data_IF_001377454983
#
_entry.id   IF_001377454983
#
_cell.length_a   1.000
_cell.length_b   1.000
_cell.length_c   1.000
_cell.angle_alpha   90.00
_cell.angle_beta   90.00
_cell.angle_gamma   90.00
#
_symmetry.space_group_name_H-M   'P 1'
#
loop_
_entity.id
_entity.type
_entity.pdbx_description
1 polymer ?
#
# COMPACT_ATOMS: atom_id res chain seq x y z
N UNK A 1 -18.22 -7.45 6.33
CA UNK A 1 -17.12 -7.50 7.05
C UNK A 1 -16.06 -6.34 6.88
N UNK A 2 -15.36 -6.37 8.23
CA UNK A 2 -14.36 -5.24 8.13
C UNK A 2 -13.24 -5.80 7.39
N UNK A 3 -12.22 -5.76 6.58
CA UNK A 3 -11.24 -5.46 6.33
C UNK A 3 -10.27 -5.14 6.06
N UNK A 4 -8.68 -4.85 6.99
CA UNK A 4 -7.78 -4.75 7.60
C UNK A 4 -6.82 -5.57 6.91
N UNK A 5 -5.85 -4.94 6.95
CA UNK A 5 -4.32 -5.44 6.39
C UNK A 5 -4.40 -6.85 7.17
N UNK A 6 -4.51 -7.27 7.90
CA UNK A 6 -4.29 -8.44 8.74
C UNK A 6 -4.78 -9.68 8.38
N UNK A 7 -6.29 -9.43 7.93
CA UNK A 7 -7.05 -10.52 7.05
C UNK A 7 -7.57 -10.21 5.38
N UNK A 8 -7.08 -9.34 5.14
CA UNK A 8 -7.01 -9.04 3.95
C UNK A 8 -6.97 -9.93 2.73
N UNK A 9 -6.16 -10.85 2.79
CA UNK A 9 -5.99 -12.43 1.58
C UNK A 9 -7.12 -13.32 2.01
N UNK A 10 -7.67 -13.37 3.71
CA UNK A 10 -8.40 -14.25 3.66
C UNK A 10 -9.99 -13.80 3.35
N UNK A 11 -9.97 -12.57 3.36
CA UNK A 11 -11.19 -11.82 2.62
C UNK A 11 -11.39 -11.70 1.44
N UNK A 12 -10.27 -11.65 0.70
CA UNK A 12 -9.82 -11.70 -0.99
C UNK A 12 -10.70 -13.43 -1.28
N UNK A 13 -10.54 -14.52 -0.92
CA UNK A 13 -11.11 -15.27 -0.99
C UNK A 13 -12.24 -15.66 -0.88
N UNK A 14 -12.82 -14.59 0.57
CA UNK A 14 -14.03 -14.63 0.60
C UNK A 14 -14.99 -14.01 -0.80
N UNK A 15 -14.69 -12.77 -1.05
CA UNK A 15 -15.36 -12.36 -1.76
C UNK A 15 -15.02 -13.13 -3.24
N UNK A 16 -14.29 -13.49 -3.22
CA UNK A 16 -13.93 -14.36 -4.63
C UNK A 16 -14.92 -15.62 -4.93
N UNK A 17 -14.77 -16.40 -3.99
CA UNK A 17 -16.06 -17.32 -3.52
C UNK A 17 -17.40 -16.88 -4.03
N UNK A 18 -17.91 -15.51 -2.78
CA UNK A 18 -19.21 -14.63 -3.03
C UNK A 18 -19.65 -14.41 -4.50
N UNK A 19 -18.97 -14.06 -5.75
CA UNK A 19 -18.53 -13.74 -6.77
C UNK A 19 -18.80 -15.06 -7.67
N UNK A 20 -17.80 -16.02 -7.46
CA UNK A 20 -17.97 -17.49 -7.83
C UNK A 20 -19.52 -17.98 -7.68
N UNK A 21 -20.23 -17.88 -6.30
CA UNK A 21 -21.49 -18.22 -6.33
C UNK A 21 -22.33 -18.51 -7.44
N UNK A 22 -23.18 -19.43 -8.27
CA UNK A 22 -24.00 -18.86 -8.93
C UNK A 22 -24.95 -18.26 -9.07
N UNK A 23 -25.51 -18.04 -7.45
CA UNK A 23 -26.79 -17.05 -7.80
C UNK A 23 -26.05 -15.31 -7.21
N UNK A 24 -24.43 -15.72 -7.59
CA UNK A 24 -24.22 -14.14 -8.12
C UNK A 24 -24.99 -13.31 -8.75
N UNK A 25 -25.55 -12.07 -8.30
CA UNK A 25 -26.46 -11.31 -10.12
C UNK A 25 -25.11 -9.99 -9.95
N UNK A 26 -25.63 -9.51 -9.26
CA UNK A 26 -24.25 -8.04 -9.17
C UNK A 26 -23.16 -7.70 -7.80
N UNK A 27 -22.43 -6.80 -8.06
CA UNK A 27 -21.92 -6.07 -6.99
C UNK A 27 -22.08 -4.42 -6.83
N UNK A 28 -21.86 -4.46 -5.68
CA UNK A 28 -21.81 -2.61 -5.66
C UNK A 28 -20.54 -2.35 -4.67
N UNK A 29 -20.67 -0.48 -4.81
CA UNK A 29 -19.47 0.10 -4.12
C UNK A 29 -19.69 1.28 -3.95
N UNK A 30 -18.83 1.40 -2.84
CA UNK A 30 -18.90 3.09 -2.54
C UNK A 30 -17.11 3.59 -1.62
N UNK A 31 -17.20 4.45 -1.38
CA UNK A 31 -15.95 5.21 -1.17
C UNK A 31 -15.98 6.22 -0.10
N UNK A 32 -15.13 5.93 0.83
CA UNK A 32 -15.12 6.97 2.33
C UNK A 32 -13.54 8.01 1.70
N UNK A 33 -13.44 9.38 1.62
CA UNK A 33 -12.45 10.22 0.80
C UNK A 33 -12.10 11.34 2.05
N UNK A 34 -10.96 11.48 2.09
CA UNK A 34 -10.56 12.44 2.80
C UNK A 34 -10.92 14.41 3.09
N UNK A 35 -11.52 13.85 1.25
CA UNK A 35 -11.82 15.30 0.99
C UNK A 35 -12.76 15.14 -0.63
N UNK A 36 -13.60 16.21 -1.14
CA UNK A 36 -14.47 15.74 -2.50
C UNK A 36 -14.17 17.10 -3.03
N UNK A 37 -13.64 18.41 -2.63
CA UNK A 37 -13.07 19.06 -3.24
C UNK A 37 -12.22 20.14 -2.77
N UNK A 38 -11.25 20.62 -3.81
CA UNK A 38 -9.81 20.96 -3.65
C UNK A 38 -9.45 22.41 -3.29
N UNK A 39 -10.51 23.40 -3.69
CA UNK A 39 -11.06 24.85 -3.75
C UNK A 39 -12.13 25.59 -4.82
N UNK A 40 -12.01 26.42 -4.48
CA UNK A 40 -13.06 27.17 -5.67
C UNK A 40 -13.07 26.72 -6.67
N UNK A 41 -11.91 26.89 -7.71
CA UNK A 41 -12.01 26.49 -8.68
C UNK A 41 -12.08 24.66 -8.86
N UNK A 42 -12.41 23.84 -8.45
CA UNK A 42 -12.62 23.01 -8.35
C UNK A 42 -14.59 23.05 -8.34
N UNK A 43 -15.04 23.95 -7.98
CA UNK A 43 -16.13 23.49 -7.37
C UNK A 43 -17.35 23.61 -8.75
N UNK A 44 -18.51 22.92 -9.02
CA UNK A 44 -19.46 23.04 -9.87
C UNK A 44 -20.22 23.97 -10.45
N UNK A 45 -20.12 24.60 -11.74
CA UNK A 45 -20.73 25.33 -12.44
C UNK A 45 -21.97 25.00 -12.81
N UNK A 46 -23.37 25.47 -13.15
CA UNK A 46 -24.67 25.04 -13.73
C UNK A 46 -24.42 25.24 -15.44
N UNK A 47 -23.46 25.73 -16.00
CA UNK A 47 -23.13 25.77 -17.18
C UNK A 47 -21.93 25.20 -17.54
N UNK A 48 -21.41 24.42 -16.44
CA UNK A 48 -20.42 23.20 -17.11
C UNK A 48 -20.64 22.12 -17.59
N UNK A 49 -19.87 22.09 -18.95
CA UNK A 49 -19.64 21.05 -19.85
C UNK A 49 -19.24 19.60 -19.14
N UNK A 50 -19.96 18.27 -19.50
CA UNK A 50 -18.92 17.29 -18.76
C UNK A 50 -17.92 17.08 -18.74
N UNK A 51 -16.94 17.94 -19.74
CA UNK A 51 -15.64 17.59 -19.85
C UNK A 51 -15.11 18.62 -18.58
N UNK A 52 -15.71 20.11 -18.69
CA UNK A 52 -15.32 20.79 -17.64
C UNK A 52 -15.48 20.00 -16.00
N UNK A 53 -16.22 19.19 -16.17
CA UNK A 53 -16.91 18.64 -14.97
C UNK A 53 -16.07 17.91 -14.82
N UNK A 54 -14.57 17.08 -15.57
CA UNK A 54 -14.21 16.16 -15.33
C UNK A 54 -13.01 16.75 -15.27
N UNK A 55 -12.55 17.79 -15.58
CA UNK A 55 -11.25 18.30 -14.71
C UNK A 55 -10.94 18.68 -13.70
N UNK A 56 -12.54 19.49 -13.29
CA UNK A 56 -12.71 20.08 -11.81
C UNK A 56 -12.69 18.58 -10.57
N UNK A 57 -12.92 17.27 -11.03
CA UNK A 57 -13.09 16.04 -10.37
C UNK A 57 -11.92 16.04 -10.40
N UNK A 58 -11.21 15.66 -11.58
CA UNK A 58 -9.99 14.61 -12.11
C UNK A 58 -8.52 15.99 -10.91
N UNK A 59 -8.91 17.09 -11.01
CA UNK A 59 -8.17 18.49 -9.89
C UNK A 59 -8.30 17.48 -8.50
N UNK A 60 -9.60 17.88 -8.25
CA UNK A 60 -9.72 17.39 -6.56
C UNK A 60 -9.43 15.78 -6.41
N UNK A 61 -9.55 14.57 -6.80
CA UNK A 61 -9.20 13.06 -6.56
C UNK A 61 -7.46 13.44 -6.89
N UNK A 62 -6.72 14.37 -7.22
CA UNK A 62 -5.29 14.43 -7.46
C UNK A 62 -4.54 14.79 -5.69
N UNK A 63 -5.11 15.37 -5.04
CA UNK A 63 -5.30 15.85 -3.74
C UNK A 63 -5.73 14.93 -2.59
N UNK A 64 -6.92 14.23 -2.73
CA UNK A 64 -7.28 13.26 -1.86
C UNK A 64 -7.47 11.88 -1.82
N UNK A 65 -7.11 11.37 -0.51
CA UNK A 65 -7.30 9.90 -0.32
C UNK A 65 -8.18 9.23 -0.58
N UNK A 66 -8.48 8.33 -0.49
CA UNK A 66 -9.50 7.01 -0.18
C UNK A 66 -9.06 6.19 0.98
N UNK A 67 -9.90 6.64 2.47
CA UNK A 67 -9.27 5.85 3.35
C UNK A 67 -10.51 4.50 3.58
N UNK A 68 -11.76 4.13 2.89
CA UNK A 68 -12.20 2.60 3.62
C UNK A 68 -12.86 2.59 1.78
N UNK A 69 -13.00 1.44 1.22
CA UNK A 69 -13.42 1.02 -0.21
C UNK A 69 -14.47 -0.18 0.57
N UNK A 70 -15.94 0.21 0.10
CA UNK A 70 -17.29 -0.46 0.82
C UNK A 70 -17.50 -1.56 -0.51
N UNK A 71 -17.64 -2.79 -0.47
CA UNK A 71 -17.91 -3.56 -2.04
C UNK A 71 -18.80 -4.28 -1.19
N UNK A 72 -20.04 -4.34 -1.75
CA UNK A 72 -21.01 -5.73 -1.41
C UNK A 72 -21.90 -6.54 -2.71
N UNK A 73 -21.38 -7.60 -2.68
CA UNK A 73 -21.91 -8.56 -3.38
C UNK A 73 -23.64 -8.95 -3.22
N UNK A 74 -24.06 -8.84 -4.29
CA UNK A 74 -25.75 -9.39 -4.49
C UNK A 74 -25.81 -10.61 -5.02
N UNK A 75 -26.47 -11.63 -4.36
CA UNK A 75 -27.01 -12.78 -4.54
C UNK A 75 -28.27 -13.02 -4.83
N UNK A 76 -29.64 -13.55 -5.66
CA UNK A 76 -30.38 -13.88 -5.91
C UNK A 76 -30.79 -15.44 -5.98
N UNK A 77 -31.80 -15.54 -4.66
CA UNK A 77 -32.24 -17.02 -4.89
C UNK A 77 -33.92 -17.09 -5.36
N UNK A 78 -34.04 -17.73 -6.61
CA UNK A 78 -34.90 -18.02 -7.23
C UNK A 78 -36.20 -18.73 -7.17
N UNK A 79 -35.88 -19.89 -6.22
CA UNK A 79 -36.99 -20.22 -5.07
C UNK A 79 -37.63 -19.99 -4.40
N UNK A 80 -36.96 -19.52 -3.55
CA UNK A 80 -37.16 -18.30 -2.50
C UNK A 80 -37.60 -16.72 -3.03
N UNK A 81 -37.26 -16.57 -3.86
CA UNK A 81 -37.42 -15.19 -4.48
C UNK A 81 -36.82 -14.35 -3.48
N UNK A 82 -35.81 -14.20 -2.84
CA UNK A 82 -34.57 -13.66 -2.06
C UNK A 82 -33.83 -12.79 -2.32
N UNK A 83 -33.51 -11.20 -2.25
CA UNK A 83 -31.85 -11.21 -2.56
C UNK A 83 -31.28 -11.41 -0.89
N UNK A 84 -29.67 -11.64 -1.15
CA UNK A 84 -28.74 -11.51 -0.18
C UNK A 84 -27.73 -10.98 -0.50
N UNK A 85 -27.31 -10.01 0.72
CA UNK A 85 -26.26 -9.34 0.59
C UNK A 85 -24.89 -9.56 1.35
N UNK A 86 -23.50 -9.47 0.73
CA UNK A 86 -22.32 -9.90 1.96
C UNK A 86 -21.51 -8.34 1.60
N UNK A 87 -21.45 -7.22 3.30
CA UNK A 87 -20.82 -6.10 2.59
C UNK A 87 -19.12 -6.56 3.00
N UNK A 88 -18.50 -5.91 2.44
CA UNK A 88 -17.16 -5.74 2.85
C UNK A 88 -16.42 -4.30 3.32
N UNK A 89 -16.20 -3.95 3.88
CA UNK A 89 -15.58 -2.66 4.53
C UNK A 89 -13.98 -2.54 4.28
N UNK A 90 -12.96 -2.57 2.85
CA UNK A 90 -11.81 -2.40 3.06
C UNK A 90 -10.96 -1.06 3.31
N UNK A 91 -10.75 -1.16 4.92
CA UNK A 91 -10.04 -0.25 5.35
C UNK A 91 -8.69 0.18 4.56
N UNK A 92 -8.59 0.85 3.60
CA UNK A 92 -6.93 1.40 3.10
C UNK A 92 -6.42 2.64 3.45
N UNK A 93 -5.28 2.72 3.21
CA UNK A 93 -4.20 3.79 3.72
C UNK A 93 -2.89 3.94 2.60
N UNK A 94 -2.75 4.90 1.95
CA UNK A 94 -1.48 5.21 1.15
C UNK A 94 -0.33 4.95 2.00
N UNK A 95 0.62 4.32 0.72
CA UNK A 95 1.89 3.89 1.30
C UNK A 95 3.00 5.18 1.68
N UNK A 96 3.55 4.64 2.53
CA UNK A 96 4.17 5.49 4.01
C UNK A 96 4.61 6.54 3.01
N UNK A 97 5.19 7.12 1.35
CA UNK A 97 5.13 8.23 1.04
C UNK A 97 4.84 9.09 0.22
N UNK A 98 3.40 8.22 0.20
CA UNK A 98 2.69 9.17 -0.44
C UNK A 98 1.54 10.86 0.84
N UNK A 99 1.87 11.83 -0.28
CA UNK A 99 1.32 13.03 0.26
C UNK A 99 0.16 13.15 -0.46
N UNK A 100 -1.23 13.01 0.64
CA UNK A 100 -2.17 13.57 0.41
C UNK A 100 -3.19 14.65 1.29
N UNK A 101 -3.76 15.32 0.83
CA UNK A 101 -4.79 16.50 1.73
C UNK A 101 -5.38 16.10 2.28
N UNK A 102 -6.33 16.65 3.35
CA UNK A 102 -7.76 16.58 4.10
C UNK A 102 -8.24 17.73 4.19
N UNK A 103 -10.08 17.39 3.51
CA UNK A 103 -10.69 18.69 3.69
C UNK A 103 -11.27 18.57 5.16
N UNK A 104 -11.08 19.46 6.22
CA UNK A 104 -11.72 19.33 7.66
C UNK A 104 -13.24 19.69 7.50
N UNK A 105 -14.24 19.94 6.65
CA UNK A 105 -15.53 19.50 6.66
C UNK A 105 -16.22 18.09 6.30
N UNK A 106 -15.12 17.26 5.43
CA UNK A 106 -15.28 15.76 4.94
C UNK A 106 -14.45 14.71 6.52
N UNK A 107 -13.47 15.61 6.60
CA UNK A 107 -12.84 14.66 8.04
C UNK A 107 -13.80 14.88 9.37
N UNK A 108 -14.51 15.96 9.21
CA UNK A 108 -15.53 16.58 10.44
C UNK A 108 -16.77 15.27 10.48
N UNK A 109 -17.45 15.16 9.18
CA UNK A 109 -18.37 14.80 8.92
C UNK A 109 -18.27 13.21 9.09
N UNK A 110 -17.20 12.55 8.75
CA UNK A 110 -16.54 11.05 9.17
C UNK A 110 -16.17 10.72 10.66
N UNK A 111 -16.15 12.07 11.45
CA UNK A 111 -16.29 11.58 12.53
C UNK A 111 -16.93 11.58 13.58
N UNK A 112 -18.30 12.32 12.77
CA UNK A 112 -19.66 12.17 13.28
C UNK A 112 -20.31 11.02 13.08
N UNK A 113 -19.93 10.44 12.39
CA UNK A 113 -20.56 9.53 12.09
C UNK A 113 -19.99 8.04 12.37
N UNK A 114 -18.64 8.33 13.16
CA UNK A 114 -18.67 7.09 13.39
C UNK A 114 -17.08 6.59 13.05
N UNK A 115 -16.58 7.24 12.00
CA UNK A 115 -15.73 6.41 11.16
C UNK A 115 -14.29 6.14 12.32
N UNK A 116 -13.61 5.40 12.06
CA UNK A 116 -12.88 4.67 13.11
C UNK A 116 -10.69 5.44 11.86
N UNK A 117 -10.56 6.75 12.24
CA UNK A 117 -9.11 6.97 11.57
C UNK A 117 -8.11 6.43 12.24
N UNK A 118 -8.37 5.97 13.06
CA UNK A 118 -6.74 5.35 14.08
C UNK A 118 -6.92 3.58 13.46
N UNK A 119 -8.02 3.05 13.18
CA UNK A 119 -8.10 2.10 12.27
C UNK A 119 -7.58 1.90 10.95
N UNK A 120 -7.75 2.82 10.62
CA UNK A 120 -7.15 3.48 9.10
C UNK A 120 -5.79 3.33 9.07
N UNK A 121 -4.54 4.33 9.95
CA UNK A 121 -3.35 4.68 9.84
C UNK A 121 -3.24 3.23 10.75
N UNK A 122 -3.84 2.58 11.53
CA UNK A 122 -3.02 1.48 11.79
C UNK A 122 -2.77 0.01 11.27
N UNK A 123 -4.04 0.16 10.48
CA UNK A 123 -4.27 -1.39 10.12
C UNK A 123 -4.78 -1.12 8.80
N UNK A 124 -4.61 0.05 8.17
CA UNK A 124 -5.32 0.01 7.09
C UNK A 124 -3.98 -0.98 5.06
N UNK A 125 -5.16 -1.39 4.64
CA UNK A 125 -4.32 -2.05 3.59
C UNK A 125 -3.43 -1.27 2.61
N UNK A 126 -2.31 -1.20 2.36
CA UNK A 126 -1.74 -0.28 1.98
C UNK A 126 -2.05 -0.39 0.19
N UNK A 127 -2.20 0.71 -0.42
CA UNK A 127 -2.32 0.50 -1.94
C UNK A 127 -1.42 1.59 -2.29
N UNK A 128 -0.99 1.32 -3.79
CA UNK A 128 -0.28 2.22 -4.83
C UNK A 128 -0.68 2.14 -6.26
N UNK A 129 -0.51 2.92 -7.34
CA UNK A 129 -0.80 3.02 -8.72
C UNK A 129 0.07 2.19 -8.92
N UNK A 130 -0.62 1.76 -10.66
CA UNK A 130 0.47 0.50 -11.12
C UNK A 130 1.43 1.70 -11.75
N UNK A 131 1.77 2.70 -12.01
CA UNK A 131 2.77 3.76 -12.20
C UNK A 131 3.93 3.28 -10.59
N UNK A 132 3.19 3.82 -9.91
CA UNK A 132 4.27 3.60 -8.38
C UNK A 132 4.98 2.56 -8.29
N UNK A 133 3.92 0.91 -8.43
CA UNK A 133 4.31 -0.08 -8.73
C UNK A 133 5.69 -0.46 -9.33
N UNK A 134 5.21 0.28 -10.74
CA UNK A 134 6.45 0.06 -11.86
C UNK A 134 7.62 0.95 -11.75
N UNK A 135 7.74 2.14 -10.75
CA UNK A 135 8.53 2.69 -10.60
C UNK A 135 9.56 1.94 -9.45
N UNK A 136 8.75 1.87 -8.15
CA UNK A 136 9.33 0.46 -7.23
C UNK A 136 9.97 -0.43 -7.74
N UNK A 137 9.43 -1.15 -8.82
CA UNK A 137 9.98 -1.96 -9.63
C UNK A 137 11.49 -2.19 -10.23
N UNK A 138 11.37 -1.38 -10.64
CA UNK A 138 12.67 -0.74 -12.14
C UNK A 138 13.78 -0.27 -10.59
N UNK A 139 13.44 0.70 -9.86
CA UNK A 139 14.49 1.20 -8.76
C UNK A 139 14.92 -0.32 -8.08
N UNK A 140 14.17 -1.25 -7.72
CA UNK A 140 14.57 -2.49 -6.99
C UNK A 140 15.65 -3.56 -7.88
N UNK A 141 15.19 -3.07 -9.22
CA UNK A 141 15.75 -4.59 -10.30
C UNK A 141 17.16 -3.21 -10.35
N UNK A 142 17.33 -1.78 -10.80
CA UNK A 142 18.32 -1.65 -10.50
C UNK A 142 19.40 -1.53 -9.22
N UNK A 143 19.18 -1.46 -7.85
CA UNK A 143 19.13 -1.80 -6.71
C UNK A 143 19.78 -3.48 -6.92
N UNK A 144 19.41 -3.90 -7.20
CA UNK A 144 20.03 -5.89 -7.35
C UNK A 144 20.96 -5.54 -8.48
N UNK A 145 20.84 -4.94 -9.49
CA UNK A 145 21.84 -4.99 -10.43
C UNK A 145 23.25 -4.15 -10.30
N UNK A 146 23.72 -3.32 -9.22
CA UNK A 146 24.71 -2.53 -8.69
C UNK A 146 25.51 -3.03 -8.91
N UNK A 147 26.56 -2.64 -9.75
CA UNK A 147 28.09 -3.50 -9.02
C UNK A 147 28.33 -3.42 -7.31
N UNK A 148 29.38 -3.95 -7.29
CA UNK A 148 30.05 -4.10 -6.21
C UNK A 148 30.90 -2.77 -5.94
N UNK A 149 30.59 -1.83 -5.05
CA UNK A 149 31.75 -0.67 -4.44
C UNK A 149 32.78 -0.72 -4.42
N UNK A 150 33.72 -0.69 -5.45
CA UNK A 150 35.19 -1.36 -5.24
C UNK A 150 35.82 -0.11 -5.26
N UNK A 151 37.02 0.28 -4.13
CA UNK A 151 37.58 1.23 -3.80
C UNK A 151 38.66 1.15 -5.01
N UNK A 152 38.74 2.73 -5.72
CA UNK A 152 39.30 2.66 -6.92
C UNK A 152 41.13 3.42 -6.58
N UNK A 153 41.08 4.38 -5.38
CA UNK A 153 42.20 4.94 -4.78
C UNK A 153 43.16 3.86 -3.81
N UNK A 154 44.22 4.16 -3.60
CA UNK A 154 44.83 3.25 -2.37
C UNK A 154 44.84 3.66 -1.23
N UNK A 155 44.48 5.04 -0.92
CA UNK A 155 43.89 5.16 0.55
C UNK A 155 42.66 4.26 0.98
N UNK A 156 41.45 4.49 -0.09
CA UNK A 156 40.26 3.85 0.50
C UNK A 156 40.41 2.40 0.20
N UNK A 157 40.86 1.52 -0.55
CA UNK A 157 41.51 0.11 -0.37
C UNK A 157 42.20 -0.05 1.14
N UNK A 158 43.14 0.86 1.56
CA UNK A 158 43.79 0.47 3.35
C UNK A 158 42.91 0.71 4.12
N UNK A 159 41.80 1.56 4.19
CA UNK A 159 40.62 2.07 5.01
C UNK A 159 39.74 0.82 4.87
N UNK A 160 39.32 0.42 3.50
CA UNK A 160 38.14 -0.44 3.38
C UNK A 160 39.28 -2.18 4.41
N UNK A 161 40.09 -2.72 3.80
CA UNK A 161 40.75 -3.64 4.29
C UNK A 161 40.80 -3.63 5.88
N UNK A 162 40.83 -2.49 6.39
CA UNK A 162 41.36 -2.21 8.08
C UNK A 162 39.96 -2.18 8.24
N UNK A 163 39.22 -1.71 8.14
CA UNK A 163 37.31 -2.30 8.59
C UNK A 163 37.11 -3.18 8.15
N UNK A 164 37.36 -3.98 7.07
CA UNK A 164 36.69 -5.73 6.73
C UNK A 164 38.07 -6.32 8.12
N UNK A 165 38.65 -6.16 8.34
CA UNK A 165 39.62 -6.94 9.13
C UNK A 165 39.08 -6.44 10.76
N UNK A 166 38.52 -5.32 11.00
CA UNK A 166 38.03 -5.25 12.58
C UNK A 166 36.46 -5.36 12.56
N UNK A 167 36.23 -5.87 11.30
CA UNK A 167 34.53 -6.12 11.88
C UNK A 167 34.42 -7.80 11.73
N UNK A 168 35.81 -8.11 11.14
CA UNK A 168 35.88 -9.92 11.07
C UNK A 168 36.17 -10.18 12.42
N UNK A 169 37.26 -9.52 12.96
CA UNK A 169 37.92 -9.57 14.23
C UNK A 169 36.64 -9.91 15.53
N UNK A 170 35.62 -8.61 15.22
CA UNK A 170 34.62 -8.62 16.00
C UNK A 170 33.39 -9.10 16.23
N UNK A 171 33.81 -10.27 14.73
CA UNK A 171 32.73 -10.99 14.27
C UNK A 171 33.17 -12.76 14.83
N UNK A 172 34.25 -12.59 14.76
CA UNK A 172 34.86 -13.79 15.29
C UNK A 172 34.85 -13.95 16.96
N UNK A 173 35.48 -13.20 17.81
CA UNK A 173 35.12 -12.69 19.04
C UNK A 173 33.65 -12.55 19.59
N UNK A 174 32.54 -12.16 18.67
CA UNK A 174 31.07 -12.49 19.18
C UNK A 174 30.45 -13.89 19.09
N UNK A 175 30.96 -14.80 18.39
CA UNK A 175 30.90 -16.19 18.13
C UNK A 175 31.37 -16.93 19.43
N UNK A 176 31.96 -16.07 20.58
CA UNK A 176 32.64 -17.36 21.68
C UNK A 176 31.45 -16.81 22.24
N UNK A 177 30.75 -15.98 22.53
CA UNK A 177 29.81 -15.25 23.22
C UNK A 177 28.02 -15.91 23.36
N UNK A 178 27.30 -16.35 21.96
CA UNK A 178 26.55 -16.60 21.87
C UNK A 178 26.20 -17.36 20.50
N UNK A 179 25.85 -18.24 21.09
CA UNK A 179 25.85 -19.71 20.27
C UNK A 179 24.77 -19.71 19.01
N UNK A 180 24.86 -19.85 17.91
CA UNK A 180 23.92 -21.10 16.79
C UNK A 180 22.67 -20.66 16.64
N UNK A 181 22.60 -19.77 15.15
CA UNK A 181 21.75 -19.86 14.61
C UNK A 181 21.38 -18.25 13.37
N UNK A 182 22.49 -18.08 12.72
CA UNK A 182 22.10 -17.78 10.76
C UNK A 182 23.21 -17.48 10.30
N UNK A 183 24.01 -18.66 9.62
CA UNK A 183 25.25 -18.73 8.75
C UNK A 183 24.72 -19.30 7.50
N UNK A 184 23.96 -18.57 6.69
CA UNK A 184 23.40 -18.91 4.97
C UNK A 184 23.47 -17.93 4.42
N UNK A 185 23.73 -16.57 4.77
CA UNK A 185 23.97 -15.65 3.69
C UNK A 185 25.06 -14.26 3.11
N UNK A 186 26.08 -15.21 4.22
CA UNK A 186 27.49 -14.46 4.25
C UNK A 186 28.75 -14.49 2.90
N UNK A 187 28.19 -15.88 2.71
CA UNK A 187 29.30 -16.60 1.97
C UNK A 187 29.48 -16.36 -0.09
N UNK A 188 28.23 -15.28 -0.13
CA UNK A 188 28.33 -14.71 -1.61
C UNK A 188 28.68 -13.65 -2.23
N UNK A 189 29.17 -12.58 -1.16
CA UNK A 189 29.97 -11.52 -0.97
C UNK A 189 31.65 -11.23 -1.08
N UNK A 190 32.07 -12.68 -0.65
CA UNK A 190 33.95 -12.16 -0.84
C UNK A 190 34.30 -13.44 -1.68
N UNK A 191 33.77 -13.91 -2.34
CA UNK A 191 34.16 -14.86 -4.02
C UNK A 191 33.97 -13.67 -4.66
N UNK A 192 32.95 -12.47 -4.99
CA UNK A 192 33.36 -11.33 -6.40
C UNK A 192 34.25 -10.49 -6.30
N UNK A 193 35.16 -9.99 -4.52
CA UNK A 193 36.07 -9.34 -4.33
C UNK A 193 37.73 -10.10 -4.63
N UNK A 194 37.63 -10.64 -5.13
CA UNK A 194 39.12 -11.40 -5.59
C UNK A 194 39.92 -11.31 -7.40
#
# INVERSE_FOLDING_TARGET
MDVTRANFEESLQELAQAIADPRFAFWSFDCEFTGLTSGPSATFDLLDTPEERFLKVHESVKNFAVLQYGVCTWSFDPLTRTWSCRPFNFWVFPNKDNVFGCQASSMAFLASNGFDFNKVIREGIPYMSPADRARANAQRLRAAARPPIVATNERDRDLVTRFVRQITEWLAAGDDAEGQAATATAATAVAAAA
#
